data_IF_794700808070
#
_entry.id   IF_794700808070
#
_cell.length_a   1.000
_cell.length_b   1.000
_cell.length_c   1.000
_cell.angle_alpha   90.00
_cell.angle_beta   90.00
_cell.angle_gamma   90.00
#
_symmetry.space_group_name_H-M   'P 1'
#
loop_
_entity.id
_entity.type
_entity.pdbx_description
1 polymer ?
#
# COMPACT_ATOMS: atom_id res chain seq x y z
N UNK A 1 -12.25 16.02 10.77
CA UNK A 1 -10.87 17.14 10.68
C UNK A 1 -9.33 16.34 10.79
N UNK A 2 -9.27 15.92 11.73
CA UNK A 2 -8.11 15.65 11.97
C UNK A 2 -7.60 14.62 10.51
N UNK A 3 -8.18 13.82 10.67
CA UNK A 3 -7.89 12.81 9.42
C UNK A 3 -7.54 13.56 7.63
N UNK A 4 -8.27 14.38 7.14
CA UNK A 4 -8.21 14.81 6.01
C UNK A 4 -6.75 15.92 5.78
N UNK A 5 -6.35 16.48 7.37
CA UNK A 5 -5.61 17.46 7.07
C UNK A 5 -4.06 16.49 7.15
N UNK A 6 -4.14 15.16 8.31
CA UNK A 6 -3.15 14.41 7.94
C UNK A 6 -2.82 13.71 6.25
N UNK A 7 -3.71 13.24 5.95
CA UNK A 7 -3.92 12.66 4.58
C UNK A 7 -3.65 13.71 3.55
N UNK A 8 -3.75 14.80 3.93
CA UNK A 8 -3.46 16.33 2.82
C UNK A 8 -2.24 16.60 3.11
N UNK A 9 -1.47 16.44 4.24
CA UNK A 9 -0.25 16.52 4.67
C UNK A 9 0.51 15.77 4.21
N UNK A 10 0.13 14.69 3.66
CA UNK A 10 0.90 13.26 2.98
C UNK A 10 0.83 12.81 2.23
N UNK A 11 -0.30 13.31 0.97
CA UNK A 11 0.06 14.11 -0.34
C UNK A 11 0.95 15.03 -0.42
N UNK A 12 0.88 16.16 0.54
CA UNK A 12 2.02 17.55 -0.34
C UNK A 12 2.69 17.02 -0.02
N UNK A 13 3.38 16.19 1.20
CA UNK A 13 4.74 15.70 1.65
C UNK A 13 5.09 15.14 0.51
N UNK A 14 4.52 14.16 -0.53
CA UNK A 14 5.19 13.35 -1.19
C UNK A 14 5.65 13.99 -2.84
N UNK A 15 5.40 15.20 -2.71
CA UNK A 15 5.72 16.38 -3.90
C UNK A 15 5.36 15.86 -5.31
N UNK A 16 4.43 14.74 -5.59
CA UNK A 16 4.21 14.03 -6.89
C UNK A 16 3.51 15.32 -7.61
N UNK A 17 2.54 16.29 -7.19
CA UNK A 17 1.13 16.65 -7.70
C UNK A 17 0.05 16.18 -7.42
N UNK A 18 -0.53 16.54 -8.49
CA UNK A 18 -1.91 16.25 -8.44
C UNK A 18 -2.35 14.79 -9.67
N UNK A 19 -1.46 14.36 -10.22
CA UNK A 19 -1.82 13.53 -10.98
C UNK A 19 -0.20 13.21 -11.31
N UNK A 20 0.54 11.58 -11.15
CA UNK A 20 1.72 11.07 -11.11
C UNK A 20 1.59 9.60 -11.87
N UNK A 21 2.59 8.71 -12.19
CA UNK A 21 2.92 7.41 -12.64
C UNK A 21 2.87 7.07 -10.98
N UNK A 22 2.30 5.54 -11.30
CA UNK A 22 3.11 4.03 -10.09
C UNK A 22 4.06 4.33 -9.79
N UNK A 23 4.81 4.28 -10.82
CA UNK A 23 6.16 4.34 -10.58
C UNK A 23 6.94 5.13 -9.82
N UNK A 24 6.43 6.70 -10.04
CA UNK A 24 7.04 8.16 -9.35
C UNK A 24 6.71 7.80 -8.04
N UNK A 25 5.29 6.79 -7.30
CA UNK A 25 4.93 6.86 -6.56
C UNK A 25 6.06 5.45 -5.47
N UNK A 26 5.95 4.92 -5.82
CA UNK A 26 7.06 3.18 -5.71
C UNK A 26 8.68 4.29 -5.32
N UNK A 27 8.95 5.05 -6.43
CA UNK A 27 10.42 5.74 -5.84
C UNK A 27 10.40 6.48 -5.10
N UNK A 28 9.71 7.32 -4.51
CA UNK A 28 9.01 8.40 -3.64
C UNK A 28 9.05 7.51 -2.34
N UNK A 29 8.29 6.61 -2.60
CA UNK A 29 8.22 5.64 -1.26
C UNK A 29 9.82 4.83 -0.85
N UNK A 30 10.40 4.38 -1.54
CA UNK A 30 11.68 3.81 -1.27
C UNK A 30 12.69 4.58 -0.67
N UNK A 31 12.62 5.82 -1.41
CA UNK A 31 13.69 7.22 -1.21
C UNK A 31 13.49 7.43 0.29
N UNK A 32 12.25 7.90 0.84
CA UNK A 32 12.17 7.91 1.87
C UNK A 32 12.47 6.84 2.64
N UNK A 33 12.15 5.68 2.23
CA UNK A 33 12.31 4.32 3.33
C UNK A 33 13.61 4.04 3.60
N UNK A 34 14.43 4.45 2.77
CA UNK A 34 16.17 4.49 2.16
C UNK A 34 16.22 2.30 2.09
N UNK A 35 15.12 1.84 1.17
CA UNK A 35 14.76 0.81 1.32
C UNK A 35 14.14 0.25 -0.07
N UNK A 36 14.22 -1.11 -0.35
CA UNK A 36 14.04 -1.24 -2.14
C UNK A 36 12.49 -1.97 -1.57
N UNK A 37 11.77 -1.54 -2.38
CA UNK A 37 10.04 -1.81 -2.05
C UNK A 37 9.76 -2.79 -3.68
N UNK A 38 9.56 -4.18 -3.02
CA UNK A 38 8.83 -5.05 -3.77
C UNK A 38 6.95 -5.56 -3.49
N UNK A 39 6.83 -5.36 -4.75
CA UNK A 39 5.20 -5.85 -4.87
C UNK A 39 5.57 -7.05 -5.43
N UNK A 40 4.66 -7.86 -4.23
CA UNK A 40 4.74 -9.38 -4.94
C UNK A 40 3.40 -9.97 -4.53
N UNK A 41 2.91 -10.67 -5.99
CA UNK A 41 1.15 -11.32 -5.86
C UNK A 41 1.80 -12.77 -5.07
N UNK A 42 0.81 -13.08 -4.26
CA UNK A 42 1.09 -14.68 -3.74
C UNK A 42 -0.48 -15.02 -4.23
N UNK A 43 -0.08 -16.04 -5.12
CA UNK A 43 -1.15 -17.17 -5.94
C UNK A 43 -2.21 -17.90 -5.34
N UNK A 44 -1.22 -18.09 -3.95
CA UNK A 44 -2.30 -19.25 -2.90
C UNK A 44 -2.85 -18.06 -2.02
N UNK A 45 -2.99 -16.98 -1.56
CA UNK A 45 -3.86 -15.87 -1.30
C UNK A 45 -5.02 -15.65 -1.79
N UNK A 46 -6.12 -16.29 -1.11
CA UNK A 46 -7.31 -15.71 -2.02
C UNK A 46 -7.70 -14.29 -1.33
N UNK A 47 -8.47 -13.63 -1.14
CA UNK A 47 -9.24 -12.30 -0.62
C UNK A 47 -10.52 -12.87 0.13
N UNK A 48 -10.93 -14.35 -0.31
CA UNK A 48 -11.75 -15.11 0.50
C UNK A 48 -11.62 -15.48 1.70
N UNK A 49 -9.89 -15.27 2.20
CA UNK A 49 -9.63 -15.59 3.47
C UNK A 49 -9.81 -14.50 4.47
N UNK A 50 -9.69 -12.96 3.54
CA UNK A 50 -10.26 -11.96 4.72
C UNK A 50 -8.68 -11.13 4.50
N UNK A 51 -7.74 -11.53 3.60
CA UNK A 51 -6.16 -10.88 3.89
C UNK A 51 -6.08 -10.38 2.39
N UNK A 52 -6.32 -8.71 2.41
CA UNK A 52 -6.45 -8.58 0.96
C UNK A 52 -4.85 -7.89 0.02
N UNK A 53 -3.42 -7.86 1.10
CA UNK A 53 -2.46 -7.50 1.13
C UNK A 53 -1.93 -7.27 2.34
N UNK A 54 -0.79 -7.08 2.54
CA UNK A 54 0.32 -7.13 3.64
C UNK A 54 1.41 -6.72 3.42
N UNK A 55 2.04 -5.34 4.13
CA UNK A 55 2.98 -5.09 4.43
C UNK A 55 4.08 -5.87 4.78
N UNK A 56 5.68 -6.21 5.07
CA UNK A 56 6.55 -6.96 5.16
C UNK A 56 7.61 -5.81 5.46
N UNK A 57 7.82 -5.63 6.39
CA UNK A 57 9.35 -4.76 6.45
C UNK A 57 10.54 -5.51 6.96
N UNK A 58 11.37 -5.63 6.10
CA UNK A 58 12.96 -6.51 6.56
C UNK A 58 13.78 -5.68 7.18
N UNK A 59 15.15 -5.69 7.16
CA UNK A 59 16.52 -4.89 7.38
C UNK A 59 16.94 -4.79 6.20
N UNK A 60 16.79 -5.37 5.41
CA UNK A 60 17.28 -4.87 3.76
C UNK A 60 15.91 -4.50 2.49
N UNK A 61 14.56 -4.87 2.69
CA UNK A 61 13.76 -4.30 2.00
C UNK A 61 12.48 -4.48 2.89
N UNK A 62 11.67 -3.69 2.03
CA UNK A 62 10.03 -3.68 2.25
C UNK A 62 9.36 -4.47 1.14
N UNK A 63 8.33 -5.50 1.33
CA UNK A 63 7.39 -6.51 0.37
C UNK A 63 6.60 -6.21 0.99
N UNK A 64 5.62 -5.46 -0.25
CA UNK A 64 4.22 -5.47 -0.07
C UNK A 64 3.57 -6.85 -1.08
N UNK A 65 2.92 -7.73 0.05
CA UNK A 65 2.07 -9.37 -0.89
C UNK A 65 1.04 -8.26 -0.60
N UNK A 66 0.01 -9.57 -1.85
CA UNK A 66 -1.14 -9.01 -2.45
C UNK A 66 -1.70 -10.57 -2.74
N UNK A 67 -3.27 -10.83 -1.96
CA UNK A 67 -3.99 -11.87 -2.59
C UNK A 67 -3.99 -11.54 -4.27
N UNK A 68 -4.43 -12.36 -4.84
CA UNK A 68 -4.85 -12.45 -6.38
C UNK A 68 -6.21 -12.10 -6.43
N UNK A 69 -6.49 -11.10 -7.37
CA UNK A 69 -7.78 -10.45 -7.71
C UNK A 69 -8.44 -10.60 -8.72
N UNK A 70 -8.85 -10.72 -9.60
CA UNK A 70 -9.76 -10.59 -11.04
C UNK A 70 -9.63 -8.83 -11.69
N UNK A 71 -10.37 -8.23 -10.50
CA UNK A 71 -9.93 -6.44 -11.04
C UNK A 71 -8.53 -6.25 -10.24
N UNK A 72 -8.06 -5.53 -11.68
CA UNK A 72 -6.57 -4.65 -11.48
C UNK A 72 -6.93 -3.69 -10.55
N UNK A 73 -8.19 -2.93 -10.62
CA UNK A 73 -8.19 -1.73 -9.26
C UNK A 73 -8.31 -2.10 -8.40
N UNK A 74 -8.71 -3.58 -7.61
CA UNK A 74 -8.82 -4.23 -6.33
C UNK A 74 -7.22 -4.00 -6.01
N UNK A 75 -6.56 -4.94 -6.86
CA UNK A 75 -4.79 -5.26 -6.71
C UNK A 75 -4.40 -4.30 -6.95
N UNK A 76 -4.40 -2.92 -7.71
CA UNK A 76 -3.86 -1.34 -7.24
C UNK A 76 -4.23 -0.97 -6.01
N UNK A 77 -5.64 -1.00 -5.34
CA UNK A 77 -6.16 -0.73 -4.34
C UNK A 77 -5.32 -1.47 -2.76
N UNK A 78 -5.44 -2.47 -3.23
CA UNK A 78 -4.97 -3.21 -1.64
C UNK A 78 -3.30 -3.24 -2.03
N UNK A 79 -2.53 -2.42 -2.55
CA UNK A 79 -1.13 -2.44 -2.83
C UNK A 79 -0.98 -0.80 -2.27
N UNK A 80 -1.64 0.22 -3.06
CA UNK A 80 -1.65 1.97 -2.59
C UNK A 80 -2.92 1.95 -0.98
N UNK A 81 -3.52 0.93 -0.18
CA UNK A 81 -3.60 0.85 1.14
C UNK A 81 -2.12 0.48 2.25
N UNK A 82 -1.39 -0.72 2.05
CA UNK A 82 -0.43 -0.72 2.41
C UNK A 82 0.99 0.07 2.35
N UNK A 83 0.99 0.93 1.11
CA UNK A 83 1.94 2.32 0.78
C UNK A 83 0.96 3.20 1.76
N UNK A 84 0.05 3.42 1.76
CA UNK A 84 -0.47 4.38 2.75
C UNK A 84 -0.10 4.49 4.15
N UNK A 85 -0.08 3.04 4.64
CA UNK A 85 0.63 2.54 5.92
C UNK A 85 1.89 2.99 5.90
N UNK A 86 2.47 3.46 4.91
CA UNK A 86 4.33 3.11 4.98
C UNK A 86 3.95 5.01 5.03
N UNK A 87 3.59 5.40 4.50
CA UNK A 87 3.58 7.05 4.06
C UNK A 87 3.12 7.80 5.24
N UNK A 88 2.22 7.39 5.80
CA UNK A 88 1.61 7.58 7.34
C UNK A 88 2.16 7.67 8.56
N UNK A 89 3.63 6.37 8.68
CA UNK A 89 3.65 5.82 9.21
C UNK A 89 3.60 4.57 10.40
N UNK A 90 2.51 4.25 9.66
CA UNK A 90 1.21 3.24 10.90
C UNK A 90 2.87 1.91 11.23
N UNK A 91 2.32 1.31 12.11
CA UNK A 91 3.35 0.04 12.68
C UNK A 91 4.50 0.50 12.31
N UNK A 92 5.16 1.29 12.46
CA UNK A 92 6.66 1.91 12.84
C UNK A 92 6.74 1.78 14.33
N UNK A 93 7.80 0.45 14.54
CA UNK A 93 8.22 0.56 16.02
C UNK A 93 7.57 -0.42 16.87
N UNK A 94 6.83 -1.28 16.36
CA UNK A 94 5.64 -1.99 17.52
C UNK A 94 6.41 -3.95 16.96
N UNK A 95 7.81 -3.68 17.18
CA UNK A 95 8.36 -4.63 17.80
C UNK A 95 7.63 -6.05 18.55
N UNK A 96 6.97 -6.63 17.99
CA UNK A 96 5.94 -7.66 18.54
C UNK A 96 6.70 -8.90 18.20
N UNK A 97 6.88 -9.40 19.13
CA UNK A 97 7.43 -10.98 19.42
C UNK A 97 6.62 -12.33 19.05
N UNK A 98 6.67 -12.37 18.31
CA UNK A 98 5.41 -13.40 17.51
C UNK A 98 5.10 -14.82 18.24
N UNK A 99 3.83 -14.92 19.24
CA UNK A 99 3.20 -16.07 19.45
C UNK A 99 2.36 -16.66 18.39
N UNK A 100 2.80 -18.33 18.02
CA UNK A 100 2.53 -19.43 17.11
C UNK A 100 0.42 -19.03 16.62
N UNK A 101 -0.03 -18.61 15.70
CA UNK A 101 -0.92 -19.25 15.00
C UNK A 101 -0.89 -19.73 13.66
N UNK A 102 -1.31 -20.56 13.38
CA UNK A 102 -0.93 -21.22 12.68
C UNK A 102 -1.15 -20.67 10.96
N UNK A 103 -0.65 -20.56 9.98
CA UNK A 103 -0.50 -20.06 8.45
C UNK A 103 0.32 -21.32 7.92
N UNK A 104 -0.42 -22.65 7.24
CA UNK A 104 0.58 -23.84 7.14
C UNK A 104 1.38 -23.23 5.75
N UNK A 105 1.09 -22.58 4.75
CA UNK A 105 2.06 -22.40 3.69
C UNK A 105 3.19 -20.96 3.87
N UNK A 106 3.15 -20.71 4.40
CA UNK A 106 4.27 -19.07 5.02
C UNK A 106 5.27 -19.83 5.66
N UNK A 107 6.91 -19.65 4.55
CA UNK A 107 7.61 -19.95 5.43
C UNK A 107 8.53 -19.23 7.26
N UNK A 108 8.69 -19.64 7.74
CA UNK A 108 8.56 -19.40 8.98
C UNK A 108 9.21 -17.66 9.45
N UNK A 109 9.99 -17.25 8.75
CA UNK A 109 10.02 -15.73 8.43
C UNK A 109 9.53 -14.91 8.47
N UNK A 110 8.27 -15.57 7.14
CA UNK A 110 7.18 -14.54 6.80
C UNK A 110 6.19 -14.29 7.92
N UNK A 111 6.32 -15.46 8.43
CA UNK A 111 4.75 -15.43 10.03
C UNK A 111 4.77 -14.40 10.59
N UNK A 112 5.98 -13.35 10.93
CA UNK A 112 5.73 -12.38 12.03
C UNK A 112 4.67 -11.36 11.87
N UNK A 113 4.02 -11.37 10.95
CA UNK A 113 3.18 -10.12 10.40
C UNK A 113 2.02 -10.52 9.86
N UNK A 114 1.24 -11.33 10.46
CA UNK A 114 -0.02 -12.30 9.83
C UNK A 114 -1.00 -11.59 10.75
N UNK A 115 -1.02 -11.05 11.95
CA UNK A 115 -2.37 -11.33 12.84
C UNK A 115 -2.00 -9.27 13.62
N UNK A 116 -1.94 -8.74 12.81
CA UNK A 116 -3.80 -7.79 13.78
C UNK A 116 -4.38 -7.27 12.55
N UNK A 117 -5.37 -7.84 12.44
CA UNK A 117 -6.40 -7.37 12.34
C UNK A 117 -6.45 -6.07 13.17
N UNK A 118 -5.92 -4.82 12.84
CA UNK A 118 -6.53 -3.68 13.35
C UNK A 118 -7.82 -3.42 13.38
N UNK A 119 -8.47 -2.68 14.32
CA UNK A 119 -9.83 -2.54 14.21
C UNK A 119 -10.27 -1.78 12.78
N UNK A 120 -10.77 -3.05 12.08
CA UNK A 120 -10.98 -1.84 10.31
C UNK A 120 -11.52 -0.62 10.49
N UNK A 121 -12.13 -0.03 11.40
CA UNK A 121 -12.58 1.06 12.09
C UNK A 121 -12.02 2.03 13.27
N UNK A 122 -10.37 1.70 13.01
CA UNK A 122 -9.69 2.60 13.52
C UNK A 122 -9.25 4.02 12.61
N UNK A 123 -9.22 4.95 13.00
CA UNK A 123 -8.82 6.35 12.73
C UNK A 123 -7.43 5.73 11.60
N UNK A 124 -6.77 4.55 12.42
CA UNK A 124 -5.70 4.74 11.17
C UNK A 124 -5.68 3.66 10.14
N UNK A 125 -6.40 2.74 10.04
CA UNK A 125 -7.08 2.34 9.19
C UNK A 125 -8.29 3.37 7.98
N UNK A 126 -9.13 4.04 8.40
CA UNK A 126 -9.52 5.11 8.06
C UNK A 126 -8.68 6.33 7.26
N UNK A 127 -7.57 6.27 7.62
CA UNK A 127 -6.47 7.36 7.18
C UNK A 127 -5.77 6.99 6.37
N UNK A 128 -5.57 5.20 6.54
CA UNK A 128 -4.80 4.77 5.09
C UNK A 128 -5.48 4.24 3.94
N UNK A 129 -7.08 4.08 4.52
CA UNK A 129 -8.02 3.85 3.46
C UNK A 129 -8.10 5.35 1.77
N UNK A 130 -8.53 6.46 3.01
CA UNK A 130 -8.62 8.10 2.43
C UNK A 130 -7.13 8.36 1.21
N UNK A 131 -6.09 7.79 2.27
CA UNK A 131 -5.13 8.43 1.00
C UNK A 131 -4.36 7.29 0.19
N UNK A 132 -4.94 6.29 0.50
CA UNK A 132 -4.82 4.79 -0.66
C UNK A 132 -5.68 5.44 -2.18
N UNK A 133 -7.29 6.11 -2.07
CA UNK A 133 -8.43 6.55 -2.56
C UNK A 133 -7.71 8.08 -3.29
N UNK A 134 -6.91 8.64 -2.25
CA UNK A 134 -6.36 10.10 -3.16
C UNK A 134 -5.21 9.57 -4.34
N UNK A 135 -4.46 8.65 -3.62
CA UNK A 135 -3.07 8.27 -4.45
C UNK A 135 -3.81 7.54 -5.93
N UNK A 136 -5.13 6.77 -5.86
CA UNK A 136 -5.04 5.72 -6.48
C UNK A 136 -6.14 7.08 -7.85
N UNK A 137 -6.46 8.48 -7.11
CA UNK A 137 -7.43 9.21 -8.33
C UNK A 137 -5.68 9.95 -8.93
N UNK A 138 -4.79 10.54 -8.15
CA UNK A 138 -3.59 11.28 -8.89
C UNK A 138 -3.01 9.81 -9.79
N UNK A 139 -3.00 8.78 -9.98
CA UNK A 139 -2.78 7.81 -10.86
C UNK A 139 -4.07 7.49 -12.16
N UNK A 140 -5.09 7.53 -11.54
CA UNK A 140 -6.30 7.39 -13.07
C UNK A 140 -5.90 8.45 -13.73
N UNK A 141 -5.88 10.03 -12.80
CA UNK A 141 -5.43 11.35 -13.84
C UNK A 141 -4.93 11.59 -14.45
N UNK A 142 -3.23 10.60 -14.20
CA UNK A 142 -2.03 10.68 -15.30
C UNK A 142 -2.51 9.85 -16.43
N UNK A 143 -3.28 8.76 -16.13
CA UNK A 143 -3.65 7.45 -17.48
C UNK A 143 -4.81 8.19 -18.30
N UNK A 144 -5.44 9.04 -17.86
CA UNK A 144 -6.21 10.22 -18.85
C UNK A 144 -5.41 11.17 -19.53
N UNK A 145 -4.80 11.63 -18.83
CA UNK A 145 -4.00 12.62 -19.65
C UNK A 145 -3.14 12.35 -20.86
N UNK A 146 -2.67 11.24 -20.74
CA UNK A 146 -1.29 10.32 -21.69
C UNK A 146 -2.49 10.00 -22.73
N UNK A 147 -3.93 9.20 -22.43
CA UNK A 147 -4.46 9.15 -23.15
C UNK A 147 -5.44 10.17 -24.44
N UNK A 148 -5.47 10.96 -23.62
CA UNK A 148 -6.21 12.34 -24.36
C UNK A 148 -5.26 13.10 -25.20
N UNK A 149 -3.66 13.00 -24.77
CA UNK A 149 -2.85 13.86 -25.60
C UNK A 149 -2.66 12.88 -26.79
N UNK A 150 -2.49 11.58 -26.73
CA UNK A 150 -2.66 10.59 -27.94
C UNK A 150 -3.64 10.81 -28.75
N UNK A 151 -4.77 10.87 -28.29
CA UNK A 151 -5.96 10.99 -29.01
C UNK A 151 -5.90 12.08 -30.01
N UNK A 152 -5.31 13.47 -29.31
CA UNK A 152 -5.33 14.28 -30.33
C UNK A 152 -4.30 14.83 -31.09
N UNK A 153 -2.81 14.20 -30.85
CA UNK A 153 -1.75 14.32 -31.14
C UNK A 153 -0.66 13.25 -31.98
N UNK A 154 -1.58 11.91 -31.51
CA UNK A 154 -0.75 10.86 -31.92
C UNK A 154 -1.15 10.50 -33.25
#
# INVERSE_FOLDING_TARGET
MKIEQTVSAAVAGLELGNTFALDDLLHTVQDRRHRRLRVVELADLDTHDGLCALWLSTDAEDVVLHARSDSALHRQQFVLHELAHMILGHGEGDGCAVGEVLLPNIPPYTRGRLLRRQDLDSETEIAAESLADRLAAGIRGSVFAESRYSEIFG
#
